data_IF_405572158873
#
_entry.id   IF_405572158873
#
_cell.length_a   1.000
_cell.length_b   1.000
_cell.length_c   1.000
_cell.angle_alpha   90.00
_cell.angle_beta   90.00
_cell.angle_gamma   90.00
#
_symmetry.space_group_name_H-M   'P 1'
#
loop_
_entity.id
_entity.type
_entity.pdbx_description
1 polymer ?
#
# COMPACT_ATOMS: atom_id res chain seq x y z
N UNK A 1 -9.26 -14.05 -4.33
CA UNK A 1 -9.46 -13.79 -3.27
C UNK A 1 -8.88 -14.23 -2.07
N UNK A 2 -9.18 -15.63 -1.94
CA UNK A 2 -8.67 -16.40 -0.98
C UNK A 2 -7.09 -16.39 -0.61
N UNK A 3 -6.55 -16.97 -1.85
CA UNK A 3 -4.81 -16.98 -1.75
C UNK A 3 -4.46 -16.09 -0.97
N UNK A 4 -4.55 -14.78 -1.18
CA UNK A 4 -3.79 -13.48 -0.36
C UNK A 4 -3.51 -14.34 1.44
N UNK A 5 -5.00 -14.33 1.42
CA UNK A 5 -5.29 -14.53 2.69
C UNK A 5 -4.95 -15.90 3.48
N UNK A 6 -4.74 -16.61 2.30
CA UNK A 6 -3.94 -18.35 3.16
C UNK A 6 -2.68 -17.99 2.89
N UNK A 7 -1.74 -17.50 1.93
CA UNK A 7 -0.24 -16.87 2.00
C UNK A 7 -0.33 -16.47 3.41
N UNK A 8 -0.90 -15.27 3.61
CA UNK A 8 -0.97 -15.01 5.23
C UNK A 8 -0.81 -15.67 6.57
N UNK A 9 -2.26 -15.84 6.38
CA UNK A 9 -1.88 -17.33 7.70
C UNK A 9 -0.93 -18.04 7.38
N UNK A 10 -0.83 -18.67 6.45
CA UNK A 10 0.38 -19.43 6.63
C UNK A 10 1.97 -18.72 7.10
N UNK A 11 2.13 -17.34 6.92
CA UNK A 11 3.52 -16.25 7.02
C UNK A 11 3.15 -16.66 8.76
N UNK A 12 2.07 -16.01 8.82
CA UNK A 12 1.60 -15.98 10.50
C UNK A 12 1.75 -16.86 11.14
N UNK A 13 1.61 -18.41 10.36
CA UNK A 13 1.84 -19.30 11.72
C UNK A 13 3.36 -19.85 11.79
N UNK A 14 4.06 -19.61 10.06
CA UNK A 14 5.43 -19.79 10.56
C UNK A 14 6.34 -18.70 11.49
N UNK A 15 6.28 -17.61 11.30
CA UNK A 15 6.95 -17.04 11.92
C UNK A 15 6.17 -16.49 13.74
N UNK A 16 5.11 -17.18 14.18
CA UNK A 16 4.40 -17.58 15.08
C UNK A 16 5.44 -19.22 15.70
N UNK A 17 5.75 -20.07 14.79
CA UNK A 17 6.63 -21.17 15.05
C UNK A 17 7.91 -20.90 15.19
N UNK A 18 8.89 -19.57 14.69
CA UNK A 18 9.69 -19.41 14.84
C UNK A 18 10.03 -18.21 16.14
N UNK A 19 9.33 -17.88 16.67
CA UNK A 19 9.16 -17.35 18.10
C UNK A 19 9.50 -15.73 17.30
N UNK A 20 9.64 -15.47 16.18
CA UNK A 20 9.37 -14.14 15.73
C UNK A 20 8.22 -12.53 16.00
N UNK A 21 6.70 -13.70 16.22
CA UNK A 21 5.23 -13.34 16.73
C UNK A 21 5.21 -13.36 17.99
N UNK A 22 4.67 -12.70 18.74
CA UNK A 22 4.04 -13.15 19.98
C UNK A 22 2.32 -13.46 19.55
N UNK A 23 1.77 -14.06 20.69
CA UNK A 23 -0.05 -14.50 20.60
C UNK A 23 -0.39 -13.33 21.23
N UNK A 24 -2.02 -12.93 21.31
CA UNK A 24 -2.55 -11.63 21.79
C UNK A 24 -3.45 -11.38 21.06
N UNK A 25 -4.25 -10.83 21.60
CA UNK A 25 -5.77 -10.28 21.32
C UNK A 25 -6.05 -8.98 20.05
N UNK A 26 -5.71 -9.21 19.07
CA UNK A 26 -5.49 -8.16 17.83
C UNK A 26 -4.34 -8.23 17.25
N UNK A 27 -3.59 -9.04 17.76
CA UNK A 27 -1.90 -9.09 16.98
C UNK A 27 -1.99 -9.99 15.60
N UNK A 28 -1.61 -9.68 14.91
CA UNK A 28 -1.52 -10.43 13.44
C UNK A 28 -2.41 -10.67 12.60
N UNK A 29 -3.39 -9.69 12.84
CA UNK A 29 -4.58 -9.12 12.23
C UNK A 29 -3.74 -9.35 10.25
N UNK A 30 -5.07 -9.67 9.67
CA UNK A 30 -4.86 -9.67 8.72
C UNK A 30 -5.05 -8.66 7.62
N UNK A 31 -3.80 -7.95 6.56
CA UNK A 31 -4.06 -6.89 6.08
C UNK A 31 -4.36 -7.25 4.57
N UNK A 32 -5.37 -6.62 4.42
CA UNK A 32 -5.84 -6.63 2.75
C UNK A 32 -5.37 -5.61 1.82
N UNK A 33 -5.54 -5.90 0.69
CA UNK A 33 -5.66 -4.58 -0.59
C UNK A 33 -7.21 -3.97 -0.39
N UNK A 34 -6.90 -2.93 0.22
CA UNK A 34 -8.72 -1.97 0.11
C UNK A 34 -9.22 -1.89 -1.06
N UNK A 35 -9.91 -1.85 -1.33
CA UNK A 35 -11.22 -1.69 -2.38
C UNK A 35 -10.61 -0.06 -2.89
N UNK A 36 -9.80 0.46 -3.87
CA UNK A 36 -9.21 1.86 -4.16
C UNK A 36 -11.08 2.62 -5.39
N UNK A 37 -11.46 3.27 -4.72
CA UNK A 37 -12.45 4.23 -5.12
C UNK A 37 -12.40 5.01 -5.93
N UNK A 38 -12.29 5.44 -7.89
CA UNK A 38 -11.97 6.21 -8.11
C UNK A 38 -12.36 7.93 -8.04
N UNK A 39 -13.43 8.04 -7.18
CA UNK A 39 -13.49 9.06 -6.60
C UNK A 39 -13.24 9.25 -5.30
N UNK A 40 -12.36 8.63 -4.48
CA UNK A 40 -11.43 8.86 -3.17
C UNK A 40 -9.76 8.14 -2.86
N UNK A 41 -9.03 9.23 -3.32
CA UNK A 41 -7.59 9.21 -3.63
C UNK A 41 -6.95 8.85 -1.93
N UNK A 42 -7.83 9.15 -0.83
CA UNK A 42 -7.66 8.43 0.35
C UNK A 42 -7.81 6.81 0.50
N UNK A 43 -8.42 5.73 -0.63
CA UNK A 43 -8.71 4.47 -0.56
C UNK A 43 -7.45 4.16 -1.78
N UNK A 44 -6.91 4.97 -2.46
CA UNK A 44 -5.91 4.57 -3.17
C UNK A 44 -4.37 4.35 -2.04
N UNK A 45 -4.39 5.66 -1.68
CA UNK A 45 -3.54 5.51 -0.06
C UNK A 45 -3.32 4.26 0.63
N UNK A 46 -4.65 4.09 1.06
CA UNK A 46 -4.50 3.11 2.05
C UNK A 46 -4.13 1.75 1.33
N UNK A 47 -5.00 1.44 -0.01
CA UNK A 47 -3.92 0.27 -0.52
C UNK A 47 -2.59 -0.02 -0.83
N UNK A 48 -2.49 1.14 -1.64
CA UNK A 48 -0.43 1.67 -1.51
C UNK A 48 0.43 1.42 -0.58
N UNK A 49 -0.55 1.82 0.83
CA UNK A 49 0.22 1.82 2.15
C UNK A 49 0.22 0.19 2.62
N UNK A 50 -0.85 -0.44 2.15
CA UNK A 50 -0.83 -2.39 2.40
C UNK A 50 -0.21 -3.05 2.01
N UNK A 51 0.11 -2.38 0.48
CA UNK A 51 1.40 -3.61 -0.77
C UNK A 51 2.41 -3.92 0.09
N UNK A 52 3.26 -2.87 0.56
CA UNK A 52 4.48 -3.48 1.44
C UNK A 52 4.35 -4.87 2.29
N UNK A 53 3.54 -4.47 2.83
CA UNK A 53 3.08 -5.42 4.59
C UNK A 53 2.75 -6.32 3.63
N UNK A 54 2.22 -6.68 2.66
CA UNK A 54 1.82 -7.89 2.11
C UNK A 54 2.32 -8.29 0.83
N UNK A 55 3.56 -7.54 0.56
CA UNK A 55 4.15 -7.82 -1.04
C UNK A 55 4.21 -9.33 -1.49
N UNK A 56 4.81 -9.93 -0.20
CA UNK A 56 5.20 -11.67 -0.21
C UNK A 56 4.06 -12.19 -0.76
N UNK A 57 3.01 -11.81 -0.13
CA UNK A 57 1.93 -12.87 -0.36
C UNK A 57 0.93 -12.29 -1.93
N UNK A 58 0.87 -11.16 -2.06
CA UNK A 58 0.73 -10.70 -3.83
C UNK A 58 1.85 -11.60 -4.49
N UNK A 59 2.68 -11.70 -4.38
CA UNK A 59 4.19 -12.49 -5.35
C UNK A 59 3.46 -13.86 -5.16
N UNK A 60 3.38 -14.96 -3.97
CA UNK A 60 2.93 -16.17 -4.15
C UNK A 60 1.42 -16.15 -4.64
N UNK A 61 0.53 -15.80 -4.73
CA UNK A 61 -0.95 -15.29 -5.20
C UNK A 61 -0.66 -15.17 -6.75
N UNK A 62 0.77 -14.27 -7.23
CA UNK A 62 1.05 -14.11 -8.74
C UNK A 62 1.59 -15.40 -9.33
N UNK A 63 2.19 -15.78 -8.32
CA UNK A 63 2.91 -17.52 -9.15
C UNK A 63 2.25 -18.76 -9.06
N UNK A 64 1.04 -18.13 -8.19
CA UNK A 64 -0.17 -19.41 -8.26
C UNK A 64 -1.03 -19.52 -9.84
N UNK A 65 -1.42 -17.80 -9.90
CA UNK A 65 -2.39 -17.55 -10.99
C UNK A 65 -1.44 -18.04 -12.12
N UNK A 66 -0.06 -17.18 -12.14
CA UNK A 66 0.80 -17.85 -13.39
C UNK A 66 0.67 -19.23 -13.90
N UNK A 67 0.73 -20.75 -12.28
CA UNK A 67 0.75 -21.59 -12.78
C UNK A 67 -0.25 -22.31 -13.26
N UNK A 68 -1.57 -22.37 -12.78
CA UNK A 68 -3.05 -22.69 -12.57
C UNK A 68 -3.72 -22.45 -13.54
N UNK A 69 -3.51 -20.89 -14.21
CA UNK A 69 -4.29 -20.08 -14.94
C UNK A 69 -3.95 -20.79 -16.38
N UNK A 70 -4.96 -20.43 -16.98
CA UNK A 70 -4.92 -20.42 -18.98
C UNK A 70 -5.13 -18.97 -19.36
N UNK A 71 -5.03 -19.03 -20.68
CA UNK A 71 -5.00 -17.92 -21.37
C UNK A 71 -4.71 -16.57 -20.85
N UNK A 72 -5.35 -15.28 -20.81
CA UNK A 72 -5.18 -13.65 -20.59
C UNK A 72 -4.42 -14.07 -19.24
N UNK A 73 -5.74 -14.67 -17.99
CA UNK A 73 -5.26 -14.66 -16.60
C UNK A 73 -3.15 -14.72 -16.52
N UNK A 74 -2.86 -16.26 -17.09
CA UNK A 74 -2.04 -16.33 -16.68
C UNK A 74 -0.90 -15.42 -17.23
N UNK A 75 -0.60 -15.12 -18.97
CA UNK A 75 -0.31 -13.82 -19.07
C UNK A 75 -0.09 -12.76 -18.40
N UNK A 76 -1.72 -12.38 -17.50
CA UNK A 76 -1.66 -10.66 -16.83
C UNK A 76 -0.42 -11.24 -15.92
N UNK A 77 -0.84 -12.56 -15.14
CA UNK A 77 -0.08 -12.49 -13.91
C UNK A 77 1.41 -12.62 -13.93
N UNK A 78 1.82 -13.04 -14.84
CA UNK A 78 3.22 -13.19 -15.25
C UNK A 78 3.89 -11.73 -15.71
N UNK A 79 2.90 -10.69 -16.78
CA UNK A 79 3.42 -9.28 -17.17
C UNK A 79 3.85 -8.84 -15.56
N UNK A 80 2.09 -9.27 -14.67
CA UNK A 80 2.37 -8.47 -13.66
C UNK A 80 3.61 -8.98 -12.68
N UNK A 81 4.04 -9.51 -12.46
CA UNK A 81 4.58 -10.63 -11.55
C UNK A 81 6.17 -10.06 -12.33
N UNK A 82 6.63 -9.60 -13.09
CA UNK A 82 7.62 -8.60 -13.75
C UNK A 82 7.76 -7.77 -13.28
N UNK A 83 6.55 -6.85 -13.67
CA UNK A 83 6.58 -5.35 -12.96
C UNK A 83 6.66 -5.30 -11.54
N UNK A 84 6.25 -5.86 -11.26
CA UNK A 84 6.10 -5.67 -9.59
C UNK A 84 7.36 -5.76 -8.44
N UNK A 85 7.81 -6.94 -9.54
CA UNK A 85 9.70 -6.60 -9.00
C UNK A 85 10.87 -6.44 -9.62
N UNK A 86 10.21 -5.33 -10.22
CA UNK A 86 11.29 -4.28 -10.86
C UNK A 86 11.42 -3.46 -9.64
N UNK A 87 12.89 -2.22 -10.20
CA UNK A 87 13.34 -1.77 -8.81
C UNK A 87 12.11 -0.35 -8.97
N UNK A 88 11.87 -0.12 -10.06
CA UNK A 88 11.10 0.92 -10.99
C UNK A 88 10.04 0.97 -10.56
N UNK A 89 9.23 -0.15 -10.04
CA UNK A 89 7.99 -0.30 -9.65
C UNK A 89 8.04 -0.10 -7.69
N UNK A 90 9.23 -0.83 -7.08
CA UNK A 90 9.54 -0.30 -5.89
C UNK A 90 10.03 0.71 -5.54
N UNK A 91 10.12 1.60 -6.47
CA UNK A 91 10.79 3.03 -6.29
C UNK A 91 9.32 3.94 -6.44
N UNK A 92 8.75 3.97 -7.59
CA UNK A 92 7.81 4.68 -7.75
C UNK A 92 6.37 4.23 -6.51
N UNK A 93 6.27 3.35 -6.34
CA UNK A 93 5.48 2.47 -4.68
C UNK A 93 5.74 3.38 -3.36
N UNK A 94 7.22 3.37 -3.43
CA UNK A 94 7.91 4.38 -2.41
C UNK A 94 7.65 5.97 -2.44
N UNK A 95 7.93 6.42 -3.44
CA UNK A 95 7.46 7.76 -3.83
C UNK A 95 5.99 8.32 -3.79
N UNK A 96 5.29 7.37 -4.52
CA UNK A 96 3.51 7.61 -4.26
C UNK A 96 3.31 7.37 -2.86
N UNK A 97 3.59 6.72 -2.52
CA UNK A 97 3.07 6.29 -0.54
C UNK A 97 3.33 7.80 -0.27
N UNK A 98 4.75 8.31 0.04
CA UNK A 98 5.05 9.30 0.32
C UNK A 98 4.51 10.82 -0.32
N UNK A 99 3.97 11.17 -1.10
CA UNK A 99 3.68 12.37 -1.89
C UNK A 99 2.08 12.27 -1.22
N UNK A 100 0.93 10.83 -1.43
CA UNK A 100 -0.03 10.46 -1.39
C UNK A 100 -0.01 10.64 0.71
N UNK A 101 0.58 10.20 1.28
CA UNK A 101 0.77 10.86 2.94
C UNK A 101 0.72 12.61 2.92
N UNK A 102 1.18 13.05 2.22
CA UNK A 102 1.54 14.81 2.05
C UNK A 102 0.12 14.92 1.96
N UNK A 103 -0.24 14.87 1.08
CA UNK A 103 -1.72 15.16 0.45
C UNK A 103 -2.96 14.68 0.98
N UNK A 104 -2.75 13.73 1.53
CA UNK A 104 -3.75 12.98 2.38
C UNK A 104 -4.22 13.86 3.80
N UNK A 105 -3.05 14.11 4.01
CA UNK A 105 -2.63 14.61 5.68
C UNK A 105 -3.08 16.29 5.28
N UNK A 106 -2.86 16.59 4.34
CA UNK A 106 -3.82 18.25 4.24
C UNK A 106 -5.18 18.03 3.67
N UNK A 107 -5.37 17.34 2.98
CA UNK A 107 -7.08 16.65 2.47
C UNK A 107 -7.64 16.77 4.21
N UNK A 108 -7.15 15.83 5.19
CA UNK A 108 -8.27 15.89 6.36
C UNK A 108 -7.97 17.25 6.88
N UNK A 109 -7.01 17.74 6.92
CA UNK A 109 -6.57 18.88 7.85
C UNK A 109 -7.82 19.90 7.29
N UNK A 110 -7.87 19.95 5.91
CA UNK A 110 -8.48 21.47 4.80
C UNK A 110 -10.17 20.51 5.24
N UNK A 111 -10.43 19.54 5.33
CA UNK A 111 -12.29 19.10 5.34
C UNK A 111 -12.40 19.29 7.04
N UNK A 112 -11.88 19.67 7.94
CA UNK A 112 -12.43 20.28 9.55
C UNK A 112 -13.07 21.50 9.14
N UNK A 113 -14.03 21.66 9.99
CA UNK A 113 -15.44 22.77 9.96
C UNK A 113 -14.42 23.73 10.82
N UNK A 114 -13.68 23.37 11.49
CA UNK A 114 -12.96 24.83 12.30
C UNK A 114 -11.54 25.66 11.25
N UNK A 115 -11.50 25.45 10.62
CA UNK A 115 -10.60 25.85 9.54
C UNK A 115 -10.91 27.36 8.90
N UNK A 116 -10.20 28.17 9.40
CA UNK A 116 -10.02 29.36 8.81
C UNK A 116 -9.13 29.54 7.58
N UNK A 117 -9.32 30.58 6.67
CA UNK A 117 -8.30 31.24 5.86
C UNK A 117 -6.45 31.11 5.97
N UNK A 118 -6.63 31.86 6.87
CA UNK A 118 -5.14 32.11 7.47
C UNK A 118 -4.31 30.26 8.03
N UNK A 119 -4.98 29.63 8.71
CA UNK A 119 -4.85 28.32 8.65
C UNK A 119 -4.74 27.47 7.85
N UNK A 120 -5.65 27.73 7.05
CA UNK A 120 -5.62 26.82 5.72
C UNK A 120 -4.68 26.92 4.56
N UNK A 121 -4.41 28.37 4.56
CA UNK A 121 -2.55 28.83 3.68
C UNK A 121 -1.46 28.15 4.40
N UNK A 122 -1.61 28.53 5.78
CA UNK A 122 -0.17 27.30 6.37
C UNK A 122 -0.02 26.75 5.92
N UNK A 123 -1.16 25.29 6.27
CA UNK A 123 -0.91 24.11 5.74
C UNK A 123 -0.61 23.89 4.36
N UNK A 124 -1.42 24.43 3.23
CA UNK A 124 -1.42 24.06 2.12
C UNK A 124 0.34 24.53 1.82
N UNK A 125 1.17 25.98 2.33
CA UNK A 125 2.39 26.16 2.31
C UNK A 125 3.10 25.15 2.76
N UNK A 126 2.75 24.52 4.13
CA UNK A 126 3.47 23.36 4.52
C UNK A 126 3.49 22.11 3.57
N UNK A 127 2.60 21.61 3.19
CA UNK A 127 2.56 20.65 2.56
C UNK A 127 3.25 20.79 1.00
N UNK A 128 3.30 22.13 0.51
CA UNK A 128 4.08 22.65 -0.62
C UNK A 128 5.11 21.73 -0.44
N UNK A 129 5.78 22.84 0.71
CA UNK A 129 7.28 22.86 1.17
C UNK A 129 8.27 21.30 1.33
N UNK A 130 6.77 20.19 1.95
CA UNK A 130 7.07 18.95 2.62
C UNK A 130 7.57 18.03 0.75
N UNK A 131 6.40 18.74 0.08
CA UNK A 131 6.37 17.74 -1.29
C UNK A 131 7.86 18.39 -2.31
N UNK A 132 8.03 19.87 -1.74
CA UNK A 132 9.28 20.57 -2.39
C UNK A 132 10.62 19.74 -2.18
N UNK A 133 10.68 19.28 -0.71
CA UNK A 133 11.66 18.67 -0.17
C UNK A 133 12.10 17.29 -0.53
N UNK A 134 10.72 16.56 -1.11
CA UNK A 134 10.90 15.35 -1.33
C UNK A 134 11.34 14.90 -2.75
N UNK A 135 11.18 16.39 -3.77
CA UNK A 135 11.73 16.34 -5.07
C UNK A 135 12.96 16.79 -4.94
N UNK A 136 13.55 17.50 -4.29
CA UNK A 136 14.93 18.03 -3.90
C UNK A 136 15.75 16.77 -3.18
N UNK A 137 15.33 15.84 -2.78
CA UNK A 137 16.61 14.92 -1.62
C UNK A 137 16.14 13.70 -2.55
N UNK A 138 14.86 13.70 -3.03
CA UNK A 138 14.86 11.93 -3.80
C UNK A 138 15.44 12.02 -5.13
#
# INVERSE_FOLDING_TARGET
>A
MDNIRESQAAKVVEALCCGELETGRGLNQEVGLKRPCDTRWGSHFDTLLNLPVIYSSVIDCLDIIKSEAKGDAKAEAYVTLMCIKTFDFAFILHVMIKVLAITNELSKSLQRKDQDIVNAMHLVCGAKLRLQDLRDKG
#
